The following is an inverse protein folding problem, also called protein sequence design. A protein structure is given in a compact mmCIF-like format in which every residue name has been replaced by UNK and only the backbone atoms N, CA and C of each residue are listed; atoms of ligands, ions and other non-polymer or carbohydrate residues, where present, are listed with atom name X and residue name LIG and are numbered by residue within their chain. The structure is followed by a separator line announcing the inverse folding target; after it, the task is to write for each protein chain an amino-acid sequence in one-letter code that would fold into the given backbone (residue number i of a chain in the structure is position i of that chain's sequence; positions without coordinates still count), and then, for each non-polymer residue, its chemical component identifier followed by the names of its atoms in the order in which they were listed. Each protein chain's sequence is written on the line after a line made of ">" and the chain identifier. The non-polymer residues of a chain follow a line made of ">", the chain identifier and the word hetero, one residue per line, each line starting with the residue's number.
data_IF_961030131641
#
_entry.id   IF_961030131641
#
_cell.length_a   1.000
_cell.length_b   1.000
_cell.length_c   1.000
_cell.angle_alpha   90.00
_cell.angle_beta   90.00
_cell.angle_gamma   90.00
#
_symmetry.space_group_name_H-M   'P 1'
#
loop_
_entity.id
_entity.type
_entity.pdbx_description
1 polymer ?
#
# COMPACT_ATOMS: atom_id res chain seq x y z
N UNK A 1 10.87 -4.58 -20.89
CA UNK A 1 10.85 -5.33 -19.84
C UNK A 1 11.17 -4.65 -19.01
N UNK A 2 10.81 -4.38 -18.10
CA UNK A 2 12.21 -4.02 -16.66
C UNK A 2 12.47 -5.17 -16.24
N UNK A 3 14.20 -5.37 -16.83
CA UNK A 3 14.92 -6.43 -15.41
C UNK A 3 15.29 -6.59 -14.24
N UNK A 4 15.04 -5.36 -13.76
CA UNK A 4 14.75 -5.32 -12.27
C UNK A 4 14.11 -4.96 -11.67
N UNK A 5 14.25 -4.47 -9.71
CA UNK A 5 13.22 -4.12 -9.05
C UNK A 5 13.18 -3.22 -9.26
N UNK A 6 11.79 -2.68 -9.10
CA UNK A 6 11.06 -1.03 -9.07
C UNK A 6 11.79 -0.70 -7.90
N UNK A 7 12.11 0.87 -8.00
CA UNK A 7 12.30 1.72 -7.02
C UNK A 7 12.04 1.97 -5.38
N UNK A 8 10.90 1.85 -6.00
CA UNK A 8 9.43 1.85 -5.36
C UNK A 8 10.10 0.52 -3.67
N UNK A 9 9.99 -0.45 -4.59
CA UNK A 9 10.34 -2.07 -4.11
C UNK A 9 11.36 -2.31 -3.44
N UNK A 10 12.44 -1.34 -3.65
CA UNK A 10 13.72 -0.85 -3.10
C UNK A 10 14.19 -0.17 -1.93
N UNK A 11 12.78 0.55 -2.27
CA UNK A 11 12.64 1.67 -1.07
C UNK A 11 12.01 0.89 0.38
N UNK A 12 10.96 0.69 -0.33
CA UNK A 12 10.15 -0.69 0.43
C UNK A 12 11.51 -1.73 1.53
N UNK A 13 12.64 -2.17 1.10
CA UNK A 13 13.36 -3.14 1.78
C UNK A 13 13.46 -2.47 2.84
N UNK A 14 14.22 -1.35 2.89
CA UNK A 14 14.40 -0.28 4.42
C UNK A 14 13.46 -0.54 5.37
N UNK A 15 11.59 -0.58 5.04
CA UNK A 15 10.91 -0.79 6.11
C UNK A 15 10.74 -2.09 7.01
N UNK A 16 11.10 -2.59 8.32
CA UNK A 16 11.43 -3.06 9.49
C UNK A 16 9.89 -3.99 9.32
N UNK A 17 10.03 -4.90 8.57
CA UNK A 17 8.95 -5.81 8.13
C UNK A 17 8.26 -6.27 9.60
N UNK A 18 9.12 -6.87 9.80
CA UNK A 18 8.99 -7.25 11.37
C UNK A 18 8.34 -6.89 12.72
N UNK A 19 8.90 -5.66 12.88
CA UNK A 19 8.24 -4.02 13.69
C UNK A 19 6.80 -4.17 12.99
N UNK A 20 6.91 -4.00 11.95
CA UNK A 20 5.65 -3.86 11.53
C UNK A 20 4.10 -4.82 11.62
N UNK A 21 4.67 -5.83 11.42
CA UNK A 21 3.75 -7.00 11.55
C UNK A 21 3.29 -7.12 13.24
N UNK A 22 4.48 -6.94 13.86
CA UNK A 22 4.26 -6.65 15.28
C UNK A 22 3.39 -5.61 15.62
N UNK A 23 3.01 -4.89 15.17
CA UNK A 23 2.29 -3.52 15.61
C UNK A 23 0.86 -3.90 14.70
N UNK A 24 0.88 -4.64 14.07
CA UNK A 24 -0.57 -4.60 13.24
C UNK A 24 -0.76 -5.91 14.22
N UNK A 25 -0.16 -6.88 14.59
CA UNK A 25 -0.79 -8.17 15.18
C UNK A 25 -1.30 -7.43 16.34
N UNK A 26 -0.65 -6.58 17.20
CA UNK A 26 -0.50 -5.99 18.75
C UNK A 26 -1.85 -5.13 18.45
N UNK A 27 -2.03 -4.16 17.46
CA UNK A 27 -3.62 -3.42 17.75
C UNK A 27 -4.69 -4.08 16.68
N UNK A 28 -4.33 -5.00 16.15
CA UNK A 28 -5.34 -5.86 15.59
C UNK A 28 -5.33 -5.39 14.43
N UNK A 29 -4.68 -4.56 13.75
CA UNK A 29 -4.96 -3.53 12.32
C UNK A 29 -5.87 -4.46 10.94
N UNK A 30 -5.48 -5.65 10.90
CA UNK A 30 -5.76 -6.88 10.35
C UNK A 30 -7.36 -7.51 10.47
N UNK A 31 -8.24 -6.96 11.73
CA UNK A 31 -9.06 -7.49 12.10
C UNK A 31 -10.32 -7.28 11.55
N UNK A 32 -11.36 -8.00 10.45
CA UNK A 32 -12.17 -7.83 9.70
C UNK A 32 -11.47 -7.79 8.13
N UNK A 33 -10.58 -7.98 7.93
CA UNK A 33 -9.90 -7.57 6.62
C UNK A 33 -9.49 -8.76 5.72
N UNK A 34 -10.11 -8.66 4.67
CA UNK A 34 -10.44 -9.72 3.59
C UNK A 34 -9.41 -9.78 2.82
N UNK A 35 -8.92 -9.07 1.70
CA UNK A 35 -7.85 -8.38 0.97
C UNK A 35 -7.08 -7.10 1.02
N UNK A 36 -7.72 -6.20 1.43
CA UNK A 36 -6.64 -4.78 1.52
C UNK A 36 -5.92 -4.89 2.81
N UNK A 37 -5.14 -5.30 2.92
CA UNK A 37 -4.21 -5.37 4.61
C UNK A 37 -3.72 -4.07 5.10
N UNK A 38 -3.18 -4.03 6.11
CA UNK A 38 -2.57 -3.22 6.39
C UNK A 38 -0.82 -2.51 5.85
N UNK A 39 -1.07 -3.72 5.68
CA UNK A 39 0.34 -3.50 4.48
C UNK A 39 0.23 -3.18 3.11
N UNK A 40 -1.05 -3.70 2.52
CA UNK A 40 -1.72 -2.85 1.04
C UNK A 40 -1.77 -1.33 1.23
N UNK A 41 -2.54 -1.14 2.68
CA UNK A 41 -2.48 0.79 3.20
C UNK A 41 -1.14 1.37 2.75
N UNK A 42 -0.17 0.77 3.62
CA UNK A 42 1.11 1.15 4.14
C UNK A 42 1.99 2.15 2.77
N UNK A 43 1.69 0.47 1.48
CA UNK A 43 2.51 0.48 0.44
C UNK A 43 1.67 1.74 -0.74
N UNK A 44 0.37 1.62 -0.42
CA UNK A 44 -0.74 3.02 -1.07
C UNK A 44 0.22 4.03 -0.64
N UNK A 45 0.07 4.22 1.00
CA UNK A 45 0.52 5.87 1.66
C UNK A 45 1.73 6.24 1.13
N UNK A 46 2.65 5.10 1.53
CA UNK A 46 3.61 5.56 1.34
C UNK A 46 4.21 5.64 -0.32
N UNK A 47 3.35 5.16 -1.39
CA UNK A 47 3.54 5.23 -2.73
C UNK A 47 2.83 6.94 -3.14
N UNK A 48 2.19 7.12 -2.21
CA UNK A 48 1.78 8.65 -2.45
C UNK A 48 2.24 9.86 -2.22
N UNK A 49 2.91 9.45 -0.52
CA UNK A 49 3.47 10.21 -0.15
C UNK A 49 5.24 10.49 -0.97
N UNK A 50 5.77 9.42 -1.71
CA UNK A 50 6.73 9.38 -2.62
C UNK A 50 6.73 10.43 -3.61
N UNK A 51 5.30 10.05 -4.19
CA UNK A 51 5.40 10.46 -5.95
C UNK A 51 4.12 11.81 -5.74
N UNK A 52 4.05 12.67 -4.66
CA UNK A 52 3.36 14.11 -4.45
C UNK A 52 2.31 13.64 -5.03
N UNK A 53 1.33 12.70 -4.74
CA UNK A 53 -0.45 12.10 -4.85
C UNK A 53 -0.97 13.18 -4.03
N UNK A 54 -2.13 14.10 -4.15
CA UNK A 54 -2.48 15.54 -3.47
C UNK A 54 -3.88 14.57 -2.93
N UNK A 55 -4.37 13.54 -3.60
CA UNK A 55 -5.90 13.02 -3.16
C UNK A 55 -5.69 11.70 -3.60
N UNK A 56 -6.71 11.01 -2.70
CA UNK A 56 -7.21 9.52 -2.65
C UNK A 56 -7.42 8.75 -4.20
N UNK A 57 -8.08 9.56 -4.92
CA UNK A 57 -8.89 9.60 -6.49
C UNK A 57 -7.30 9.75 -7.12
N UNK A 58 -6.94 10.39 -7.43
CA UNK A 58 -4.80 10.36 -7.74
C UNK A 58 -4.38 9.30 -7.29
N UNK A 59 -4.22 9.16 -6.07
CA UNK A 59 -3.71 7.73 -5.73
C UNK A 59 -3.90 6.36 -7.07
N UNK A 60 -5.36 6.15 -6.49
CA UNK A 60 -5.97 5.18 -7.24
C UNK A 60 -6.03 5.41 -8.73
N UNK A 61 -5.93 6.53 -9.28
CA UNK A 61 -5.66 6.67 -10.90
C UNK A 61 -4.48 6.02 -11.35
N UNK A 62 -3.76 6.74 -10.87
CA UNK A 62 -2.26 6.42 -10.83
C UNK A 62 -1.50 5.04 -10.54
N UNK A 63 -2.14 4.55 -9.44
CA UNK A 63 -1.48 3.00 -9.19
C UNK A 63 -2.26 2.31 -10.26
N UNK A 64 -3.87 2.20 -10.93
CA UNK A 64 -5.05 1.62 -11.75
C UNK A 64 -4.08 1.47 -12.76
N UNK A 65 -3.52 3.09 -13.51
CA UNK A 65 -2.90 2.94 -14.86
C UNK A 65 -1.44 2.38 -14.27
N UNK A 66 -0.79 1.68 -13.25
CA UNK A 66 0.36 0.96 -13.06
C UNK A 66 -0.14 -0.56 -12.36
N UNK A 67 -1.64 -0.85 -13.09
CA UNK A 67 -1.73 -2.13 -12.53
C UNK A 67 -0.64 -3.55 -12.81
N UNK A 68 -0.01 -3.62 -13.54
CA UNK A 68 0.81 -4.19 -14.36
C UNK A 68 2.13 -4.40 -13.26
N UNK A 69 2.46 -3.41 -12.58
CA UNK A 69 3.31 -3.11 -11.60
C UNK A 69 3.34 -3.22 -10.56
N UNK A 70 1.95 -3.64 -10.05
CA UNK A 70 1.67 -3.44 -8.63
C UNK A 70 2.08 -4.55 -8.30
N UNK A 71 2.08 -6.01 -8.41
CA UNK A 71 2.54 -6.95 -8.19
C UNK A 71 3.91 -7.09 -7.37
N UNK A 72 4.82 -6.51 -8.44
CA UNK A 72 6.39 -6.36 -7.97
C UNK A 72 6.52 -5.48 -6.96
N UNK A 73 6.14 -4.23 -6.64
CA UNK A 73 5.51 -3.42 -5.85
C UNK A 73 4.70 -3.64 -4.18
N UNK A 74 4.36 -4.93 -4.46
CA UNK A 74 4.42 -5.56 -2.85
C UNK A 74 2.23 -5.54 -2.68
N UNK A 75 2.06 -4.73 -3.66
CA UNK A 75 0.26 -4.21 -3.52
C UNK A 75 -0.30 -5.11 -4.25
N UNK A 76 -0.62 -6.01 -2.99
CA UNK A 76 -1.87 -7.36 -4.00
C UNK A 76 -3.18 -7.17 -4.02
N UNK A 77 -3.76 -6.27 -3.47
CA UNK A 77 -5.43 -6.05 -3.30
C UNK A 77 -6.03 -5.13 -3.95
N UNK A 78 -6.97 -5.17 -4.84
CA UNK A 78 -7.32 -4.11 -5.61
C UNK A 78 -7.17 -2.56 -4.28
N UNK A 79 -6.78 -1.64 -5.77
CA UNK A 79 -6.83 0.02 -4.78
C UNK A 79 -7.93 0.60 -5.31
N UNK A 80 -8.94 1.06 -4.82
CA UNK A 80 -9.96 1.76 -4.90
C UNK A 80 -10.08 2.93 -3.79
N UNK A 81 -10.39 3.76 -4.27
CA UNK A 81 -10.97 5.35 -3.43
C UNK A 81 -11.76 4.92 -2.21
N UNK A 82 -12.54 4.28 -2.57
CA UNK A 82 -13.38 3.89 -0.98
C UNK A 82 -12.82 3.13 -0.22
N UNK A 83 -12.13 1.85 -0.71
CA UNK A 83 -10.72 1.15 0.15
C UNK A 83 -10.41 1.73 0.71
N UNK A 84 -9.32 3.36 0.05
CA UNK A 84 -8.42 4.24 1.03
C UNK A 84 -8.93 4.64 1.83
N UNK A 85 -10.21 5.17 1.68
CA UNK A 85 -10.97 6.02 2.78
C UNK A 85 -10.96 5.04 3.72
N UNK A 86 -12.10 4.36 3.82
CA UNK A 86 -11.82 3.39 4.30
C UNK A 86 -10.94 3.17 5.64
N UNK A 87 -10.09 2.41 5.13
CA UNK A 87 -8.78 1.84 5.80
C UNK A 87 -8.23 2.88 6.44
N UNK A 88 -8.19 4.24 5.80
CA UNK A 88 -7.40 5.34 7.18
C UNK A 88 -8.71 5.98 8.02
N UNK A 89 -10.15 5.53 7.38
CA UNK A 89 -10.76 5.83 8.39
C UNK A 89 -11.02 4.94 10.02
N UNK A 90 -10.69 4.08 9.77
CA UNK A 90 -10.67 2.85 10.59
C UNK A 90 -9.79 2.15 11.29
N UNK A 91 -8.67 2.51 10.60
CA UNK A 91 -7.13 1.99 10.80
C UNK A 91 -5.80 3.37 11.48
N UNK A 92 -6.47 4.44 11.01
CA UNK A 92 -5.76 5.17 11.89
C UNK A 92 -6.45 5.95 13.29
#
# INVERSE_FOLDING_TARGET
>A
MYTGKLIFSQVMEHLPLHVFHQCVDRYHGNFKVKEFTCLDQYLCMAFAQLTYRESLRDIEACLHAQKNKLYHMGIRAPVSRNTLANANKVRD
#
